data_IF_405873519000
#
_entry.id   IF_405873519000
#
_cell.length_a   1.000
_cell.length_b   1.000
_cell.length_c   1.000
_cell.angle_alpha   90.00
_cell.angle_beta   90.00
_cell.angle_gamma   90.00
#
_symmetry.space_group_name_H-M   'P 1'
#
loop_
_entity.id
_entity.type
_entity.pdbx_description
1 polymer ?
#
# COMPACT_ATOMS: atom_id res chain seq x y z
N UNK A 1 14.91 0.59 -18.58
CA UNK A 1 14.75 1.70 -17.61
C UNK A 1 13.30 1.93 -16.89
N UNK A 2 12.38 1.40 -17.38
CA UNK A 2 10.84 1.22 -16.62
C UNK A 2 10.74 0.59 -15.41
N UNK A 3 11.52 -0.42 -15.63
CA UNK A 3 10.81 -1.38 -13.91
C UNK A 3 11.80 -0.56 -12.95
N UNK A 4 12.44 0.00 -12.64
CA UNK A 4 12.93 0.27 -11.77
C UNK A 4 12.35 1.65 -10.42
N UNK A 5 11.56 1.89 -11.43
CA UNK A 5 10.74 3.19 -10.75
C UNK A 5 9.72 2.36 -9.92
N UNK A 6 8.56 1.33 -10.61
CA UNK A 6 8.01 0.69 -9.51
C UNK A 6 8.70 -0.20 -8.14
N UNK A 7 9.71 -0.41 -8.80
CA UNK A 7 10.50 -1.27 -7.70
C UNK A 7 10.73 -0.59 -6.70
N UNK A 8 11.16 0.76 -7.12
CA UNK A 8 11.73 1.94 -5.84
C UNK A 8 10.43 2.71 -4.75
N UNK A 9 9.29 2.43 -5.32
CA UNK A 9 8.06 3.13 -5.14
C UNK A 9 7.45 1.74 -3.91
N UNK A 10 7.67 0.47 -4.14
CA UNK A 10 7.14 -0.16 -3.44
C UNK A 10 8.51 -0.31 -1.88
N UNK A 11 9.67 -0.32 -2.10
CA UNK A 11 10.62 -0.50 -1.66
C UNK A 11 10.35 0.95 -0.35
N UNK A 12 10.10 1.82 -0.55
CA UNK A 12 10.20 3.29 -0.08
C UNK A 12 8.70 2.84 0.96
N UNK A 13 7.71 2.51 0.97
CA UNK A 13 6.43 2.14 1.45
C UNK A 13 6.77 0.64 2.77
N UNK A 14 7.98 0.54 2.65
CA UNK A 14 8.38 -0.91 3.07
C UNK A 14 9.35 -0.61 4.21
N UNK A 15 10.02 0.46 3.78
CA UNK A 15 11.26 0.29 4.64
C UNK A 15 11.24 1.55 5.63
N UNK A 16 10.45 1.84 6.25
CA UNK A 16 9.70 3.17 7.03
C UNK A 16 9.67 2.17 8.49
N UNK A 17 9.18 1.20 8.17
CA UNK A 17 8.58 -0.25 9.00
C UNK A 17 9.93 -0.87 9.98
N UNK A 18 9.66 -0.25 11.24
CA UNK A 18 10.91 -1.37 12.25
C UNK A 18 9.94 -2.83 12.25
N UNK A 19 10.15 -3.55 12.28
CA UNK A 19 9.15 -4.73 12.80
C UNK A 19 9.35 -5.22 14.04
N UNK A 20 7.88 -4.66 14.92
CA UNK A 20 8.07 -5.37 16.39
C UNK A 20 6.86 -6.13 16.58
N UNK A 21 6.86 -7.18 17.20
CA UNK A 21 6.26 -8.50 17.29
C UNK A 21 5.11 -8.11 18.34
N UNK A 22 3.51 -8.96 18.17
CA UNK A 22 2.39 -8.77 19.21
C UNK A 22 0.92 -9.43 18.26
N UNK A 23 0.22 -9.66 19.23
CA UNK A 23 -0.93 -10.15 18.89
C UNK A 23 -2.09 -10.24 18.90
N UNK A 24 -2.64 -10.97 18.37
CA UNK A 24 -3.79 -10.83 17.17
C UNK A 24 -5.19 -10.06 17.68
N UNK A 25 -5.77 -9.21 17.23
CA UNK A 25 -6.99 -8.64 18.26
C UNK A 25 -7.86 -8.34 16.69
N UNK A 26 -9.06 -8.01 16.57
CA UNK A 26 -10.30 -7.34 15.70
C UNK A 26 -9.67 -6.41 15.33
N UNK A 27 -10.11 -6.12 13.87
CA UNK A 27 -9.46 -4.86 13.54
C UNK A 27 -10.06 -3.88 14.06
N UNK A 28 -9.35 -2.79 14.22
CA UNK A 28 -10.14 -1.51 15.06
C UNK A 28 -10.92 -0.93 14.35
N UNK A 29 -11.35 0.35 15.27
CA UNK A 29 -12.35 1.62 14.59
C UNK A 29 -11.56 2.34 13.54
N UNK A 30 -10.43 1.86 13.75
CA UNK A 30 -9.21 3.29 12.97
C UNK A 30 -9.10 2.13 11.58
N UNK A 31 -8.46 1.50 11.57
CA UNK A 31 -8.28 0.34 10.64
C UNK A 31 -9.56 -0.18 9.81
N UNK A 32 -10.85 0.03 10.30
CA UNK A 32 -12.04 0.04 9.23
C UNK A 32 -12.12 1.38 8.81
N UNK A 33 -11.46 2.20 9.13
CA UNK A 33 -12.29 3.90 8.57
C UNK A 33 -10.80 3.83 7.15
N UNK A 34 -9.86 3.74 7.87
CA UNK A 34 -8.65 3.47 6.68
C UNK A 34 -9.13 2.54 5.87
N UNK A 35 -9.30 1.29 5.63
CA UNK A 35 -9.88 0.35 4.70
C UNK A 35 -10.69 0.84 3.99
N UNK A 36 -11.80 1.49 4.66
CA UNK A 36 -13.25 1.96 3.93
C UNK A 36 -12.77 3.08 3.32
N UNK A 37 -11.85 4.03 3.82
CA UNK A 37 -11.00 5.44 2.48
C UNK A 37 -10.38 4.65 1.62
N UNK A 38 -9.35 3.23 1.94
CA UNK A 38 -8.37 2.92 0.88
C UNK A 38 -9.72 2.08 -0.32
N UNK A 39 -10.88 1.64 -0.02
CA UNK A 39 -11.71 1.18 -1.20
C UNK A 39 -12.72 2.20 -1.83
N UNK A 40 -12.20 3.32 -1.30
CA UNK A 40 -13.26 4.76 -1.80
C UNK A 40 -12.12 5.40 -2.87
N UNK A 41 -10.55 5.32 -2.74
CA UNK A 41 -10.23 6.42 -2.98
C UNK A 41 -9.41 5.25 -5.00
N UNK A 42 -9.73 5.77 -6.26
CA UNK A 42 -9.50 4.91 -7.58
C UNK A 42 -8.52 5.84 -8.05
N UNK A 43 -7.02 5.69 -8.44
CA UNK A 43 -6.67 5.87 -9.88
C UNK A 43 -7.41 6.54 -10.27
N UNK A 44 -6.48 7.71 -11.31
CA UNK A 44 -6.97 8.87 -11.76
C UNK A 44 -7.74 10.04 -11.11
N UNK A 45 -8.23 9.67 -9.59
CA UNK A 45 -8.74 10.56 -9.01
C UNK A 45 -7.53 12.31 -8.92
N UNK A 46 -8.18 12.95 -8.74
CA UNK A 46 -7.52 14.47 -8.94
C UNK A 46 -7.11 14.55 -7.27
N UNK A 47 -6.02 15.07 -6.74
CA UNK A 47 -5.81 15.86 -5.47
C UNK A 47 -7.27 16.10 -4.66
N UNK A 48 -7.79 16.66 -5.37
CA UNK A 48 -9.37 17.67 -4.81
C UNK A 48 -10.41 16.20 -4.30
N UNK A 49 -10.40 15.27 -5.01
CA UNK A 49 -11.21 14.19 -5.21
C UNK A 49 -10.43 13.14 -4.00
N UNK A 50 -9.30 12.93 -3.97
CA UNK A 50 -8.98 11.96 -3.01
C UNK A 50 -9.08 12.85 -1.40
N UNK A 51 -8.33 14.31 -1.62
CA UNK A 51 -8.94 14.88 -0.26
C UNK A 51 -10.27 15.15 0.62
N UNK A 52 -11.54 14.62 -0.70
CA UNK A 52 -12.70 14.75 -0.32
C UNK A 52 -13.21 13.04 0.51
N UNK A 53 -11.99 12.24 -0.24
CA UNK A 53 -12.15 10.79 0.33
C UNK A 53 -11.62 11.14 2.12
N UNK A 54 -10.54 11.45 2.19
CA UNK A 54 -9.88 11.25 3.38
C UNK A 54 -10.26 12.28 4.34
N UNK A 55 -10.76 13.87 3.91
CA UNK A 55 -11.47 14.62 5.23
C UNK A 55 -12.46 15.25 5.17
N UNK A 56 -13.18 14.27 4.16
CA UNK A 56 -15.35 14.52 3.80
C UNK A 56 -15.31 15.87 3.44
N UNK A 57 -16.11 16.87 4.64
CA UNK A 57 -16.77 18.04 4.32
C UNK A 57 -15.81 18.55 4.10
N UNK A 58 -14.79 18.83 4.94
CA UNK A 58 -13.67 19.88 5.40
C UNK A 58 -12.61 19.77 4.41
N UNK A 59 -12.82 19.10 3.11
CA UNK A 59 -11.74 18.65 2.02
C UNK A 59 -11.01 19.60 1.80
N UNK A 60 -11.90 21.06 1.50
CA UNK A 60 -11.09 22.34 1.01
C UNK A 60 -10.43 22.98 1.69
N UNK A 61 -10.45 22.85 3.01
CA UNK A 61 -9.61 23.73 3.71
C UNK A 61 -8.24 23.03 3.78
N UNK A 62 -8.26 22.11 3.30
CA UNK A 62 -6.93 21.15 3.08
C UNK A 62 -6.48 21.45 1.77
N UNK A 63 -6.96 22.11 1.10
CA UNK A 63 -6.17 22.55 -0.18
C UNK A 63 -5.58 23.74 -0.51
N UNK A 64 -4.35 23.89 -1.23
CA UNK A 64 -3.85 25.20 -1.73
C UNK A 64 -3.15 24.98 -2.99
N UNK A 65 -2.93 26.31 -3.89
CA UNK A 65 -2.19 26.08 -5.03
C UNK A 65 -0.85 25.93 -4.83
N UNK A 66 -0.22 25.56 -5.82
CA UNK A 66 1.38 25.46 -5.80
C UNK A 66 1.16 26.03 -7.27
N UNK A 67 2.00 27.56 -7.91
CA UNK A 67 1.42 27.29 -9.29
C UNK A 67 0.08 27.03 -9.66
N UNK A 68 -0.26 26.63 -11.19
CA UNK A 68 -1.28 26.16 -11.14
C UNK A 68 -1.76 25.20 -11.00
N UNK A 69 -1.22 23.87 -10.28
CA UNK A 69 -1.41 22.99 -9.24
C UNK A 69 -2.43 23.00 -8.38
N UNK A 70 -3.60 22.48 -7.81
CA UNK A 70 -3.79 22.06 -6.73
C UNK A 70 -3.63 20.94 -5.67
N UNK A 71 -2.86 21.14 -4.50
CA UNK A 71 -1.79 20.39 -4.03
C UNK A 71 -2.71 20.05 -2.46
N UNK A 72 -2.31 19.56 -1.83
CA UNK A 72 -2.74 19.52 -0.52
C UNK A 72 -1.77 20.42 0.91
N UNK A 73 -2.66 21.13 1.60
CA UNK A 73 -1.28 21.79 2.43
C UNK A 73 -0.39 21.41 3.28
N UNK A 74 -0.52 19.79 4.13
CA UNK A 74 0.32 19.19 4.32
C UNK A 74 1.72 19.62 3.56
N UNK A 75 2.79 18.68 4.19
CA UNK A 75 4.15 18.49 4.11
C UNK A 75 4.21 17.12 2.67
N UNK A 76 4.65 17.33 1.35
CA UNK A 76 4.40 15.98 0.96
C UNK A 76 6.06 15.22 1.32
N UNK A 77 5.60 14.17 1.11
CA UNK A 77 6.38 13.35 1.91
C UNK A 77 8.02 13.41 1.00
N UNK A 78 7.72 13.59 -0.61
CA UNK A 78 8.27 13.43 -1.95
C UNK A 78 7.86 14.39 -2.97
N UNK A 79 8.14 14.95 -3.69
CA UNK A 79 8.33 15.75 -5.00
C UNK A 79 9.62 15.37 -5.64
N UNK A 80 9.15 15.40 -7.19
CA UNK A 80 10.00 14.89 -8.15
C UNK A 80 9.13 15.44 -9.55
N UNK A 81 10.24 16.00 -10.62
CA UNK A 81 10.04 16.15 -11.47
C UNK A 81 10.96 15.56 -13.25
N UNK A 82 10.59 14.82 -13.98
CA UNK A 82 11.18 13.98 -15.00
C UNK A 82 10.38 13.63 -15.98
N UNK A 83 10.89 14.17 -17.26
CA UNK A 83 10.99 14.14 -18.41
C UNK A 83 9.42 14.81 -18.65
N UNK A 84 9.45 16.16 -17.65
CA UNK A 84 7.68 16.94 -17.98
C UNK A 84 6.60 16.69 -17.25
N UNK A 85 6.68 15.57 -16.50
CA UNK A 85 6.07 14.85 -15.37
C UNK A 85 6.04 15.10 -14.07
N UNK A 86 5.33 15.67 -13.19
CA UNK A 86 5.72 15.93 -12.04
C UNK A 86 4.78 15.35 -11.18
N UNK A 87 5.70 14.49 -9.97
CA UNK A 87 5.11 13.73 -8.98
C UNK A 87 5.21 14.05 -7.46
N UNK A 88 3.97 14.01 -6.75
CA UNK A 88 3.96 14.30 -5.43
C UNK A 88 2.84 13.08 -4.97
N UNK A 89 3.89 13.09 -3.25
CA UNK A 89 3.24 11.81 -2.75
C UNK A 89 2.84 12.25 -1.23
N UNK A 90 1.77 11.63 -0.39
CA UNK A 90 1.46 12.58 0.48
C UNK A 90 1.38 10.59 1.85
N UNK A 91 1.49 10.73 3.29
CA UNK A 91 0.97 9.72 3.93
C UNK A 91 0.50 10.13 4.88
N UNK A 92 -0.97 9.81 5.45
CA UNK A 92 -1.36 9.56 6.32
C UNK A 92 -1.76 8.68 7.28
N UNK A 93 -1.55 9.11 8.32
CA UNK A 93 -1.24 8.11 9.48
C UNK A 93 -2.11 8.92 10.79
N UNK A 94 -1.95 7.68 11.76
CA UNK A 94 -3.18 7.80 13.06
C UNK A 94 -1.42 8.67 14.16
N UNK A 95 -1.28 9.76 14.74
CA UNK A 95 -0.79 10.48 15.09
C UNK A 95 -0.64 9.92 16.65
N UNK A 96 -1.46 9.43 16.98
CA UNK A 96 -1.76 9.11 18.16
C UNK A 96 -1.36 7.70 18.39
N UNK A 97 -0.60 6.70 17.58
CA UNK A 97 -0.59 5.72 17.66
C UNK A 97 1.02 5.55 18.03
N UNK A 98 1.80 4.79 18.60
CA UNK A 98 2.92 4.29 18.96
C UNK A 98 3.96 4.60 18.04
N UNK A 99 3.53 3.80 17.06
CA UNK A 99 3.63 3.38 15.91
C UNK A 99 3.28 4.05 14.51
N UNK A 100 2.39 5.21 14.63
CA UNK A 100 1.79 5.54 13.74
C UNK A 100 1.36 5.71 12.62
N UNK A 101 0.49 4.09 12.91
CA UNK A 101 0.03 2.74 12.12
C UNK A 101 -1.31 2.89 12.36
N UNK A 102 -2.26 2.54 11.13
CA UNK A 102 -2.07 2.82 9.97
C UNK A 102 -1.70 3.78 9.46
N UNK A 103 -0.70 3.29 8.09
CA UNK A 103 -0.37 4.73 7.60
C UNK A 103 -0.81 4.12 5.81
N UNK A 104 -1.72 5.18 5.26
CA UNK A 104 -1.90 5.42 3.85
C UNK A 104 -1.12 6.23 3.08
N UNK A 105 -0.82 5.99 1.56
CA UNK A 105 0.07 6.37 1.47
C UNK A 105 -0.54 6.93 -0.31
N UNK A 106 -0.29 7.65 -0.46
CA UNK A 106 -0.90 8.15 -1.59
C UNK A 106 0.25 9.02 -2.66
N UNK A 107 0.20 8.20 -3.91
CA UNK A 107 1.26 9.20 -5.37
C UNK A 107 0.35 9.57 -6.32
N UNK A 108 0.72 10.96 -6.57
CA UNK A 108 0.00 11.48 -7.95
C UNK A 108 0.89 12.05 -8.50
N UNK A 109 0.72 12.08 -9.67
CA UNK A 109 1.22 12.13 -10.91
C UNK A 109 0.88 13.18 -11.86
N UNK A 110 0.95 14.20 -12.23
CA UNK A 110 0.95 14.58 -13.76
C UNK A 110 1.32 13.82 -14.90
N UNK A 111 0.09 14.15 -15.81
CA UNK A 111 0.46 14.08 -17.57
C UNK A 111 1.61 15.05 -17.76
N UNK A 112 2.18 14.48 -19.35
CA UNK A 112 3.22 15.36 -19.29
C UNK A 112 3.30 17.30 -19.38
N UNK A 113 3.80 18.09 -19.39
CA UNK A 113 3.53 19.20 -19.42
C UNK A 113 2.07 19.58 -18.79
N UNK A 114 1.67 18.83 -17.87
CA UNK A 114 0.02 19.23 -17.52
C UNK A 114 0.38 19.67 -16.00
N UNK A 115 -0.56 20.70 -15.26
CA UNK A 115 -0.85 20.67 -14.11
C UNK A 115 -1.74 20.02 -13.13
N UNK A 116 -2.39 19.17 -13.37
CA UNK A 116 -3.41 18.28 -12.97
C UNK A 116 -3.04 16.85 -12.51
N UNK A 117 -2.50 17.33 -11.18
CA UNK A 117 -2.34 15.95 -9.52
C UNK A 117 -3.80 14.64 -10.35
N UNK A 118 -3.18 13.50 -10.59
CA UNK A 118 -4.24 12.53 -10.52
C UNK A 118 -3.35 11.19 -9.94
N UNK A 119 -4.08 10.77 -8.91
CA UNK A 119 -3.97 9.26 -7.97
C UNK A 119 -3.18 8.15 -9.38
N UNK A 120 -1.51 7.36 -8.62
CA UNK A 120 -1.55 6.46 -9.37
C UNK A 120 -1.13 5.32 -8.58
N UNK A 121 -1.02 5.61 -7.51
CA UNK A 121 -0.64 4.87 -6.03
C UNK A 121 -1.21 5.13 -5.51
N UNK A 122 -1.99 4.14 -4.55
CA UNK A 122 -2.18 4.14 -3.64
C UNK A 122 -1.87 2.92 -2.55
N UNK A 123 -2.06 2.66 -1.33
CA UNK A 123 -1.14 1.82 -0.71
C UNK A 123 -1.77 2.26 0.83
N UNK A 124 -1.90 1.17 1.77
CA UNK A 124 -1.87 0.96 3.14
C UNK A 124 -1.24 0.26 3.67
N UNK A 125 -0.69 0.80 4.83
CA UNK A 125 0.13 -0.44 5.88
C UNK A 125 -0.85 -0.50 7.14
N UNK A 126 -0.98 -1.54 7.10
CA UNK A 126 -1.71 -1.58 8.95
C UNK A 126 -1.04 -2.85 9.23
N UNK A 127 0.38 -2.55 10.17
CA UNK A 127 0.39 -3.16 11.20
C UNK A 127 -0.24 -2.82 12.62
N UNK A 128 -0.68 -3.76 13.40
CA UNK A 128 -1.43 -3.85 14.22
C UNK A 128 -0.73 -3.11 15.42
N UNK A 129 -1.31 -2.24 16.07
CA UNK A 129 -1.29 -1.35 17.02
C UNK A 129 -1.07 -1.90 18.36
N UNK A 130 -0.53 -2.17 19.53
CA UNK A 130 -0.76 -2.75 20.90
C UNK A 130 -0.27 -1.40 21.87
N UNK A 131 -0.66 -1.27 22.42
CA UNK A 131 -0.55 -0.06 23.83
C UNK A 131 1.51 -0.41 24.64
N UNK A 132 1.40 -2.36 24.56
CA UNK A 132 2.69 -2.25 24.34
C UNK A 132 3.79 -2.11 22.75
N UNK A 133 3.69 -2.22 22.09
CA UNK A 133 4.57 -1.51 21.19
C UNK A 133 4.70 -2.92 20.12
N UNK A 134 4.42 -4.30 20.84
CA UNK A 134 5.10 -5.69 20.40
C UNK A 134 3.65 -6.69 20.23
N UNK A 135 3.42 -7.17 19.13
CA UNK A 135 2.78 -7.95 18.53
C UNK A 135 3.53 -9.09 17.92
N UNK A 136 3.05 -10.39 18.45
CA UNK A 136 3.57 -11.64 17.88
C UNK A 136 1.93 -12.06 17.02
N UNK A 137 2.34 -12.43 15.75
CA UNK A 137 1.30 -12.86 15.07
C UNK A 137 1.25 -14.26 15.94
N UNK A 138 0.26 -14.85 15.95
CA UNK A 138 -0.05 -16.59 16.05
C UNK A 138 0.12 -17.52 14.59
N UNK A 139 0.07 -16.32 12.75
CA UNK A 139 0.13 -17.18 12.25
C UNK A 139 1.83 -17.88 11.99
N UNK A 140 1.84 -18.90 11.62
CA UNK A 140 3.45 -19.37 11.53
C UNK A 140 3.26 -20.28 10.29
N UNK A 141 4.46 -20.22 9.26
CA UNK A 141 4.67 -21.46 8.34
C UNK A 141 4.47 -22.76 8.89
N UNK A 142 3.25 -23.32 8.55
CA UNK A 142 3.46 -24.96 9.17
C UNK A 142 4.50 -25.59 9.16
N UNK A 143 4.83 -26.38 9.67
CA UNK A 143 6.49 -27.43 9.87
C UNK A 143 6.77 -28.17 8.71
N UNK A 144 7.81 -27.91 7.71
CA UNK A 144 8.19 -28.04 6.47
C UNK A 144 7.40 -27.51 5.67
N UNK A 145 6.38 -26.67 5.63
CA UNK A 145 5.85 -26.64 4.30
C UNK A 145 6.39 -24.79 4.14
N UNK A 146 6.19 -25.20 2.46
CA UNK A 146 7.34 -24.09 1.87
C UNK A 146 6.42 -23.28 0.54
N UNK A 147 6.23 -22.12 0.97
CA UNK A 147 5.97 -20.98 -0.01
C UNK A 147 6.55 -21.31 -1.45
N UNK A 148 5.70 -20.84 -2.61
CA UNK A 148 6.00 -20.85 -3.82
C UNK A 148 5.48 -19.97 -4.85
N UNK A 149 6.46 -19.20 -5.78
CA UNK A 149 6.11 -18.83 -6.37
C UNK A 149 4.34 -19.30 -7.37
N UNK A 150 3.58 -18.18 -7.58
CA UNK A 150 2.23 -18.67 -8.19
C UNK A 150 1.52 -19.36 -7.00
N UNK A 151 1.60 -19.35 -5.50
CA UNK A 151 0.40 -20.12 -4.97
C UNK A 151 -0.43 -18.75 -4.67
N UNK A 152 -2.13 -19.22 -4.87
CA UNK A 152 -2.55 -18.20 -4.52
C UNK A 152 -2.83 -17.55 -2.90
N UNK A 153 -3.59 -16.29 -3.06
CA UNK A 153 -3.45 -16.23 -1.40
C UNK A 153 -4.25 -17.43 -0.36
N UNK A 154 -5.65 -17.97 -1.27
CA UNK A 154 -5.88 -18.79 -0.30
C UNK A 154 -5.05 -20.45 -0.16
N UNK A 155 -4.16 -20.39 -0.87
CA UNK A 155 -3.02 -21.77 -1.30
C UNK A 155 -2.21 -21.61 -0.02
N UNK A 156 -1.79 -20.44 0.08
CA UNK A 156 -0.48 -19.49 0.96
C UNK A 156 -1.53 -19.65 2.78
N UNK A 157 -2.78 -19.16 2.68
CA UNK A 157 -2.92 -19.66 4.02
C UNK A 157 -3.36 -20.77 4.34
N UNK A 158 -3.53 -21.83 4.01
CA UNK A 158 -3.71 -23.12 3.98
C UNK A 158 -2.73 -24.00 4.50
N UNK A 159 -1.40 -23.03 3.96
CA UNK A 159 -0.24 -23.64 4.77
C UNK A 159 0.30 -22.62 6.38
N UNK A 160 0.06 -22.09 6.58
CA UNK A 160 -0.16 -21.50 8.00
C UNK A 160 -0.67 -22.20 9.27
N UNK A 161 -0.28 -22.11 10.24
CA UNK A 161 -0.62 -22.82 11.51
C UNK A 161 -2.02 -22.04 12.24
N UNK A 162 -1.83 -20.87 11.70
CA UNK A 162 -3.33 -20.20 12.08
C UNK A 162 -4.36 -20.26 11.02
N UNK A 163 -6.06 -19.70 11.10
CA UNK A 163 -6.56 -19.26 10.50
C UNK A 163 -6.97 -17.75 9.96
N UNK A 164 -7.13 -17.84 8.43
CA UNK A 164 -6.94 -16.36 7.67
C UNK A 164 -5.86 -15.38 7.93
N UNK A 165 -6.01 -14.89 6.76
CA UNK A 165 -4.92 -13.77 6.55
C UNK A 165 -5.20 -12.70 7.25
N UNK A 166 -6.32 -12.51 8.24
CA UNK A 166 -6.56 -11.54 8.67
C UNK A 166 -5.66 -11.83 10.13
N UNK A 167 -5.02 -12.38 10.36
CA UNK A 167 -4.06 -12.62 11.73
C UNK A 167 -2.32 -12.54 11.67
N UNK A 168 -2.11 -11.85 10.12
CA UNK A 168 -0.77 -11.46 10.10
C UNK A 168 -0.68 -10.30 11.00
N UNK A 169 0.89 -10.41 10.75
CA UNK A 169 1.73 -9.33 11.66
C UNK A 169 1.57 -7.96 10.75
N UNK A 170 1.88 -7.94 9.69
CA UNK A 170 2.11 -6.81 9.19
C UNK A 170 1.01 -7.04 7.52
N UNK A 171 0.29 -6.21 7.08
CA UNK A 171 -0.55 -5.94 5.45
C UNK A 171 -0.32 -5.07 5.06
N UNK A 172 -0.21 -5.30 4.07
CA UNK A 172 0.59 -3.89 2.82
C UNK A 172 -0.76 -4.12 1.78
N UNK A 173 -1.26 -3.08 1.43
CA UNK A 173 -1.95 -3.34 0.18
C UNK A 173 -1.65 -1.98 -0.63
N UNK A 174 -1.45 -2.52 -1.67
CA UNK A 174 -1.02 -1.54 -3.00
C UNK A 174 -2.14 -1.50 -4.54
N UNK A 175 -2.18 -0.27 -4.86
CA UNK A 175 -3.07 -0.39 -6.26
C UNK A 175 -2.70 0.57 -7.13
N UNK A 176 -2.23 0.38 -8.35
CA UNK A 176 -1.34 0.72 -9.13
C UNK A 176 -1.51 1.32 -10.61
N UNK A 177 -1.60 2.57 -10.94
CA UNK A 177 -1.54 2.59 -12.52
C UNK A 177 -0.71 3.70 -13.16
N UNK A 178 -0.74 3.73 -14.44
CA UNK A 178 0.15 4.34 -15.00
C UNK A 178 -0.82 6.28 -15.13
N UNK A 179 -0.85 6.96 -15.28
CA UNK A 179 -1.52 8.43 -15.77
C UNK A 179 -1.28 8.70 -17.38
N UNK A 180 -1.13 8.05 -18.04
CA UNK A 180 -0.72 7.44 -19.33
C UNK A 180 -2.41 7.20 -19.68
N UNK A 181 -2.30 7.86 -21.39
CA UNK A 181 -3.84 7.75 -21.95
C UNK A 181 -4.24 6.45 -22.71
N UNK A 182 -5.33 6.23 -22.06
CA UNK A 182 -6.40 5.03 -22.54
C UNK A 182 -5.40 4.28 -23.40
N UNK A 183 -5.20 4.85 -24.62
CA UNK A 183 -4.17 4.02 -25.70
C UNK A 183 -3.32 3.44 -25.73
N UNK A 184 -1.94 4.47 -24.85
CA UNK A 184 -0.67 3.61 -24.64
C UNK A 184 -1.16 2.38 -23.36
N UNK A 185 -2.18 2.51 -22.31
CA UNK A 185 -2.27 1.09 -21.57
C UNK A 185 -2.82 0.37 -22.27
N UNK A 186 -3.75 0.42 -23.83
CA UNK A 186 -4.23 -0.55 -24.87
C UNK A 186 -2.97 -1.11 -25.20
N UNK A 187 -2.27 -0.46 -25.56
CA UNK A 187 -0.57 -0.83 -25.82
C UNK A 187 0.08 -1.62 -24.97
N UNK A 188 0.03 -1.60 -23.84
CA UNK A 188 0.81 -2.27 -22.74
C UNK A 188 1.79 -1.40 -22.40
N UNK A 189 1.74 0.02 -22.63
CA UNK A 189 2.45 0.82 -22.21
C UNK A 189 2.52 1.29 -20.72
N UNK A 190 1.35 1.16 -20.29
CA UNK A 190 1.07 1.56 -18.91
C UNK A 190 1.81 0.66 -17.51
N UNK A 191 2.04 1.41 -16.43
CA UNK A 191 1.58 0.55 -15.12
C UNK A 191 0.30 0.13 -14.50
N UNK A 192 -0.02 -1.13 -14.54
CA UNK A 192 -1.03 -1.33 -13.88
C UNK A 192 -0.54 -2.69 -12.92
N UNK A 193 -1.76 -2.27 -11.90
CA UNK A 193 -0.76 -3.51 -10.80
C UNK A 193 -2.02 -3.35 -9.57
N UNK A 194 -2.31 -4.48 -8.84
CA UNK A 194 -2.75 -4.63 -7.53
C UNK A 194 -1.92 -5.67 -6.58
N UNK A 195 -1.22 -5.23 -5.61
CA UNK A 195 -0.36 -6.17 -4.73
C UNK A 195 -0.68 -5.97 -3.28
N UNK A 196 -0.65 -7.25 -2.68
CA UNK A 196 -0.68 -7.26 -1.47
C UNK A 196 0.62 -8.03 -0.76
N UNK A 197 1.18 -7.23 0.44
CA UNK A 197 2.59 -8.05 0.97
C UNK A 197 2.11 -8.12 2.39
N UNK A 198 2.18 -9.36 2.55
CA UNK A 198 2.07 -9.79 4.36
C UNK A 198 3.49 -10.23 5.18
N UNK A 199 3.46 -10.00 6.18
CA UNK A 199 4.69 -10.20 7.01
C UNK A 199 4.34 -11.03 8.12
N UNK A 200 5.11 -12.72 8.29
CA UNK A 200 4.52 -13.16 9.23
C UNK A 200 5.80 -13.77 10.17
N UNK A 201 6.12 -14.13 11.22
CA UNK A 201 7.15 -14.97 12.02
C UNK A 201 7.39 -16.31 11.39
N UNK A 202 8.42 -16.59 11.07
CA UNK A 202 8.89 -18.22 11.11
C UNK A 202 8.63 -18.90 12.29
N UNK A 203 9.01 -20.13 12.03
CA UNK A 203 9.52 -21.38 13.02
C UNK A 203 10.50 -20.75 13.97
N UNK A 204 11.87 -20.49 13.23
CA UNK A 204 13.31 -20.14 13.30
C UNK A 204 13.43 -18.53 13.99
N UNK A 205 12.54 -17.82 14.21
CA UNK A 205 12.47 -16.67 15.09
C UNK A 205 13.17 -15.65 13.93
N UNK A 206 12.83 -15.88 12.53
CA UNK A 206 12.81 -14.91 11.55
C UNK A 206 11.76 -14.48 11.25
N UNK A 207 11.70 -13.26 10.27
CA UNK A 207 10.26 -12.69 9.33
C UNK A 207 10.49 -13.04 8.60
N UNK A 208 8.77 -13.56 7.37
CA UNK A 208 8.71 -13.99 6.53
C UNK A 208 7.98 -12.71 5.66
N UNK A 209 8.62 -12.30 4.84
CA UNK A 209 7.61 -11.28 4.06
C UNK A 209 7.16 -11.82 2.68
N UNK A 210 6.15 -11.57 1.90
CA UNK A 210 5.59 -12.43 1.34
C UNK A 210 5.05 -11.21 0.12
N UNK A 211 4.96 -11.29 -1.09
CA UNK A 211 4.23 -10.14 -1.83
C UNK A 211 3.41 -11.10 -2.84
N UNK A 212 1.85 -10.87 -3.12
CA UNK A 212 1.14 -11.06 -4.10
C UNK A 212 0.87 -10.55 -4.83
N UNK A 213 0.60 -10.81 -5.93
CA UNK A 213 0.27 -9.68 -7.12
C UNK A 213 -1.18 -10.15 -7.39
N UNK A 214 -1.63 -9.73 -7.92
CA UNK A 214 -3.21 -10.04 -8.80
C UNK A 214 -3.03 -10.46 -9.91
N UNK A 215 -3.44 -11.50 -10.10
CA UNK A 215 -3.73 -12.18 -11.37
C UNK A 215 -5.43 -11.50 -12.09
N UNK A 216 -5.21 -11.03 -13.01
CA UNK A 216 -7.05 -10.80 -13.54
C UNK A 216 -7.31 -11.86 -13.94
N UNK A 217 -6.17 -12.94 -14.85
CA UNK A 217 -7.01 -13.91 -15.39
C UNK A 217 -7.96 -15.13 -14.23
N UNK A 218 -6.95 -15.38 -13.43
CA UNK A 218 -7.14 -15.93 -12.18
C UNK A 218 -7.97 -15.32 -11.31
N UNK A 219 -8.19 -14.46 -11.17
CA UNK A 219 -9.18 -12.98 -10.54
C UNK A 219 -8.75 -13.71 -9.28
N UNK A 220 -7.28 -13.25 -8.49
CA UNK A 220 -6.87 -13.99 -7.51
C UNK A 220 -5.59 -13.14 -7.68
N UNK A 221 -5.17 -12.93 -6.35
CA UNK A 221 -4.07 -12.64 -5.70
C UNK A 221 -3.15 -14.37 -5.79
N UNK A 222 -1.73 -13.92 -6.14
CA UNK A 222 -0.53 -14.97 -6.45
C UNK A 222 0.35 -14.57 -6.17
N UNK A 223 1.26 -15.08 -5.18
CA UNK A 223 2.65 -14.98 -4.93
C UNK A 223 3.53 -15.20 -5.54
N UNK A 224 4.33 -13.71 -5.73
CA UNK A 224 4.95 -13.37 -7.01
C UNK A 224 6.34 -13.20 -6.58
N UNK A 225 6.37 -13.01 -5.03
CA UNK A 225 7.86 -12.54 -4.35
C UNK A 225 7.91 -13.07 -3.03
N UNK A 226 9.07 -13.52 -2.36
CA UNK A 226 9.72 -13.68 -0.94
C UNK A 226 10.27 -13.35 -0.27
N UNK A 227 10.49 -13.05 0.18
CA UNK A 227 12.35 -13.13 1.55
C UNK A 227 11.85 -13.35 3.19
N UNK A 228 13.17 -13.51 3.40
CA UNK A 228 13.75 -13.98 5.15
C UNK A 228 13.94 -12.62 5.77
N UNK A 229 13.48 -12.14 6.47
CA UNK A 229 13.89 -10.68 7.16
C UNK A 229 14.82 -11.24 8.53
#
# INVERSE_FOLDING_TARGET
MKTTFAKLTLATLIAGSTLIAGTAEAATTTETKVTTQYNALTPGMTIAQAAKVIYGKDYKKQLTKKGSSTVLKQKAEATSTSQGQKMTSYSFYNKKSLLAQPVTSLIFMTKKNDSVYRLTVKGVNMFRDTTTGVRESKMKLAKGAKIKTGMTEQQLDAILSGKGLGEWMGHVTTDMTSVQSKQELELGLGIQGKSKTYVFPTATKTNKLVMLDYNAKKKTYVVSWQESL
#
